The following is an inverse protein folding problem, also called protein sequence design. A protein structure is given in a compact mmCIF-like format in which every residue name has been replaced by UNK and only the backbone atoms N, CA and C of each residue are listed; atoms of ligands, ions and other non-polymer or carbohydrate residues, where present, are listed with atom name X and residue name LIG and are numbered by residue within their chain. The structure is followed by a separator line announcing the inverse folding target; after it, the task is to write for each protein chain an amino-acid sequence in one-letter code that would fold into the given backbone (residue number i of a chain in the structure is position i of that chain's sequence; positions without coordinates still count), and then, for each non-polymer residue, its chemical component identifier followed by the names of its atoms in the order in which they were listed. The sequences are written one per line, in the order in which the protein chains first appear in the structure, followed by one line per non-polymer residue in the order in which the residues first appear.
data_IF_250217028197
#
_entry.id   IF_250217028197
#
_cell.length_a   1.000
_cell.length_b   1.000
_cell.length_c   1.000
_cell.angle_alpha   90.00
_cell.angle_beta   90.00
_cell.angle_gamma   90.00
#
_symmetry.space_group_name_H-M   'P 1'
#
loop_
_entity.id
_entity.type
_entity.pdbx_description
1 polymer ?
#
# COMPACT_ATOMS: atom_id res chain seq x y z
N UNK A 1 -2.20 -8.23 -16.70
CA UNK A 1 -2.98 -6.98 -16.85
C UNK A 1 -3.41 -6.85 -17.77
N UNK A 2 -5.04 -7.04 -18.01
CA UNK A 2 -5.66 -6.96 -19.40
C UNK A 2 -6.42 -5.06 -19.14
N UNK A 3 -6.63 -4.37 -19.84
CA UNK A 3 -6.92 -3.28 -19.62
C UNK A 3 -8.07 -3.19 -20.92
N UNK A 4 -9.43 -3.17 -20.76
CA UNK A 4 -11.05 -2.94 -21.72
C UNK A 4 -11.31 -1.39 -21.05
N UNK A 5 -11.91 -0.96 -22.18
CA UNK A 5 -12.63 0.52 -22.25
C UNK A 5 -14.11 -0.65 -23.20
N UNK A 6 -15.13 -0.62 -22.23
CA UNK A 6 -16.55 -1.27 -21.91
C UNK A 6 -17.31 -0.33 -22.14
N UNK A 7 -18.38 -0.80 -23.02
CA UNK A 7 -19.54 0.40 -22.97
C UNK A 7 -20.70 -0.29 -23.16
N UNK A 8 -21.65 0.40 -22.24
CA UNK A 8 -23.09 -0.42 -21.28
C UNK A 8 -23.48 0.13 -20.08
N UNK A 9 -24.66 -0.43 -19.51
CA UNK A 9 -24.91 -0.19 -18.40
C UNK A 9 -24.28 -1.13 -17.37
N UNK A 10 -24.13 -1.39 -16.18
CA UNK A 10 -23.75 -2.05 -15.37
C UNK A 10 -24.14 -3.70 -15.47
N UNK A 11 -23.47 -4.77 -15.83
CA UNK A 11 -24.30 -6.14 -16.18
C UNK A 11 -24.88 -6.32 -14.90
N UNK A 12 -25.97 -7.06 -14.94
CA UNK A 12 -27.15 -7.65 -14.06
C UNK A 12 -26.16 -8.36 -12.96
N UNK A 13 -25.24 -9.40 -13.49
CA UNK A 13 -25.33 -10.46 -12.15
C UNK A 13 -23.83 -9.81 -11.03
N UNK A 14 -23.46 -8.33 -11.64
CA UNK A 14 -22.51 -7.41 -10.58
C UNK A 14 -23.44 -6.61 -10.03
N UNK A 15 -24.55 -6.60 -10.74
CA UNK A 15 -25.67 -5.39 -9.91
C UNK A 15 -26.18 -6.39 -8.65
N UNK A 16 -26.04 -7.64 -8.99
CA UNK A 16 -27.33 -8.27 -7.82
C UNK A 16 -25.93 -9.11 -7.09
N UNK A 17 -24.57 -8.92 -7.14
CA UNK A 17 -23.42 -8.91 -6.19
C UNK A 17 -22.90 -7.92 -5.62
N UNK A 18 -23.17 -6.52 -5.79
CA UNK A 18 -23.12 -5.32 -5.47
C UNK A 18 -23.73 -5.19 -4.28
N UNK A 19 -25.49 -5.54 -4.61
CA UNK A 19 -26.66 -5.27 -3.63
C UNK A 19 -26.28 -6.88 -2.52
N UNK A 20 -25.97 -8.07 -2.77
CA UNK A 20 -25.58 -8.81 -2.25
C UNK A 20 -24.29 -8.13 -0.94
N UNK A 21 -23.66 -8.07 -1.12
CA UNK A 21 -22.30 -7.27 -0.64
C UNK A 21 -22.88 -6.27 0.05
N UNK A 22 -23.72 -5.05 -0.11
CA UNK A 22 -24.41 -4.13 0.46
C UNK A 22 -25.34 -4.66 1.68
N UNK A 23 -26.03 -5.39 1.28
CA UNK A 23 -26.73 -6.03 2.60
C UNK A 23 -25.91 -6.80 3.91
N UNK A 24 -25.03 -7.33 3.38
CA UNK A 24 -24.45 -8.15 4.46
C UNK A 24 -22.89 -7.15 5.03
N UNK A 25 -22.57 -5.99 4.74
CA UNK A 25 -21.44 -5.41 4.70
C UNK A 25 -21.73 -3.99 4.65
N UNK A 26 -22.35 -3.79 4.16
CA UNK A 26 -22.34 -1.62 4.04
C UNK A 26 -21.72 -1.53 2.96
N UNK A 27 -22.22 -0.53 1.77
CA UNK A 27 -20.99 -0.17 0.64
C UNK A 27 -21.45 1.53 1.07
N UNK A 28 -20.69 2.51 1.14
CA UNK A 28 -20.77 4.00 1.19
C UNK A 28 -20.82 4.49 0.08
N UNK A 29 -20.67 3.74 -1.23
CA UNK A 29 -20.82 3.91 -2.83
C UNK A 29 -22.33 3.80 -3.14
N UNK A 30 -22.46 4.66 -3.96
CA UNK A 30 -23.85 4.79 -4.45
C UNK A 30 -24.19 2.96 -5.52
N UNK A 31 -25.24 2.42 -5.55
CA UNK A 31 -25.67 1.72 -6.23
C UNK A 31 -25.49 1.69 -7.57
N UNK A 32 -24.55 0.66 -8.47
CA UNK A 32 -24.09 1.51 -9.92
C UNK A 32 -25.04 1.04 -10.81
N UNK A 33 -26.58 0.78 -10.16
CA UNK A 33 -27.52 0.67 -11.15
C UNK A 33 -27.86 2.37 -12.34
N UNK A 34 -27.44 3.22 -11.27
CA UNK A 34 -27.46 4.76 -11.67
C UNK A 34 -27.05 4.60 -13.07
N UNK A 35 -26.08 4.10 -13.94
CA UNK A 35 -25.04 3.75 -15.61
C UNK A 35 -26.40 3.50 -16.33
N UNK A 36 -26.30 4.91 -17.33
CA UNK A 36 -27.32 4.08 -18.91
C UNK A 36 -26.30 3.06 -19.60
N UNK A 37 -26.90 3.01 -20.56
CA UNK A 37 -26.82 2.16 -22.19
C UNK A 37 -25.66 2.53 -22.20
N UNK A 38 -25.10 3.95 -22.43
CA UNK A 38 -23.91 4.91 -22.77
C UNK A 38 -22.69 4.82 -22.65
N UNK A 39 -23.02 4.71 -21.01
CA UNK A 39 -21.44 4.59 -20.25
C UNK A 39 -20.49 3.79 -20.42
N UNK A 40 -19.14 4.51 -20.42
CA UNK A 40 -18.05 3.75 -20.36
C UNK A 40 -17.74 3.05 -19.16
N UNK A 41 -16.97 2.35 -19.29
CA UNK A 41 -16.19 1.56 -18.20
C UNK A 41 -14.67 1.56 -18.54
N UNK A 42 -14.19 1.28 -17.63
CA UNK A 42 -12.22 1.14 -17.47
C UNK A 42 -12.36 -0.28 -16.40
N UNK A 43 -12.46 -1.59 -17.15
CA UNK A 43 -12.58 -2.78 -16.49
C UNK A 43 -10.77 -3.20 -16.48
N UNK A 44 -10.02 -3.60 -15.52
CA UNK A 44 -8.80 -3.88 -15.52
C UNK A 44 -9.20 -5.58 -14.88
N UNK A 45 -8.20 -6.32 -15.38
CA UNK A 45 -7.99 -7.50 -14.91
C UNK A 45 -6.42 -7.93 -14.72
N UNK A 46 -6.66 -8.27 -12.73
CA UNK A 46 -5.35 -8.49 -12.02
C UNK A 46 -5.39 -9.97 -11.47
N UNK A 47 -4.44 -10.34 -11.29
CA UNK A 47 -4.30 -11.30 -10.25
C UNK A 47 -4.91 -11.60 -8.77
N UNK A 48 -5.54 -12.12 -8.34
CA UNK A 48 -5.66 -12.09 -6.93
C UNK A 48 -5.12 -12.13 -6.24
N UNK A 49 -4.03 -10.84 -5.79
CA UNK A 49 -3.53 -10.39 -4.74
C UNK A 49 -3.54 -10.89 -3.27
N UNK A 50 -4.96 -11.69 -2.61
CA UNK A 50 -5.39 -11.78 -1.38
C UNK A 50 -6.15 -10.93 -0.59
N UNK A 51 -6.06 -10.33 0.97
CA UNK A 51 -6.91 -10.18 1.54
C UNK A 51 -6.02 -8.85 1.68
N UNK A 52 -6.59 -7.97 2.33
CA UNK A 52 -6.03 -6.36 2.13
C UNK A 52 -5.63 -6.54 3.99
N UNK A 53 -4.52 -5.86 3.99
CA UNK A 53 -3.79 -5.90 5.44
C UNK A 53 -4.32 -5.39 6.83
N UNK A 54 -5.57 -4.61 6.41
CA UNK A 54 -6.99 -4.33 7.30
C UNK A 54 -7.69 -5.31 7.94
N UNK A 55 -7.54 -6.48 7.46
CA UNK A 55 -8.76 -7.53 7.51
C UNK A 55 -7.96 -8.98 7.85
N UNK A 56 -6.78 -8.81 7.62
CA UNK A 56 -5.61 -10.27 7.45
C UNK A 56 -5.42 -9.99 8.78
N UNK A 57 -5.42 -11.42 9.45
CA UNK A 57 -4.88 -12.34 10.64
C UNK A 57 -3.59 -12.61 10.77
N UNK A 58 -3.08 -11.84 11.23
CA UNK A 58 -1.51 -12.64 11.21
C UNK A 58 -1.59 -13.52 12.42
N UNK A 59 -0.35 -14.81 12.34
CA UNK A 59 0.03 -15.74 13.51
C UNK A 59 0.86 -14.81 14.25
N UNK A 60 2.00 -13.94 14.01
CA UNK A 60 2.42 -12.89 14.85
C UNK A 60 3.20 -12.33 14.33
N UNK A 61 4.00 -11.27 14.92
CA UNK A 61 4.63 -9.76 14.34
C UNK A 61 5.43 -10.44 13.32
N UNK A 62 6.18 -11.61 13.40
CA UNK A 62 6.99 -11.99 12.21
C UNK A 62 6.50 -11.93 11.06
N UNK A 63 5.26 -12.23 10.73
CA UNK A 63 4.55 -12.20 9.19
C UNK A 63 4.34 -10.39 8.88
N UNK A 64 3.77 -9.54 10.04
CA UNK A 64 3.79 -8.62 9.77
C UNK A 64 5.24 -7.97 9.52
N UNK A 65 6.34 -7.92 9.99
CA UNK A 65 7.93 -7.48 9.79
C UNK A 65 7.98 -8.20 8.36
N UNK A 66 7.40 -9.30 8.11
CA UNK A 66 7.77 -10.34 6.80
C UNK A 66 7.31 -9.11 5.73
N UNK A 67 5.71 -8.74 5.74
CA UNK A 67 4.97 -7.85 4.76
C UNK A 67 6.04 -6.63 5.08
N UNK A 68 6.35 -5.91 6.25
CA UNK A 68 6.49 -4.47 6.09
C UNK A 68 7.88 -4.40 5.46
N UNK A 69 8.87 -5.27 5.29
CA UNK A 69 10.10 -5.18 4.88
C UNK A 69 9.56 -5.49 3.14
N UNK A 70 8.79 -6.37 3.13
CA UNK A 70 8.79 -6.35 1.35
C UNK A 70 8.18 -5.45 0.83
N UNK A 71 6.87 -4.77 1.46
CA UNK A 71 6.39 -3.33 0.79
C UNK A 71 7.69 -2.40 1.05
N UNK A 72 8.62 -2.07 1.95
CA UNK A 72 9.58 -0.90 1.41
C UNK A 72 10.56 -1.12 0.57
N UNK A 73 10.84 -2.70 0.31
CA UNK A 73 11.71 -2.94 -0.88
C UNK A 73 11.29 -2.78 -2.01
N UNK A 74 9.65 -3.27 -2.32
CA UNK A 74 8.84 -3.08 -3.63
C UNK A 74 9.21 -1.65 -4.12
N UNK A 75 9.00 -0.91 -2.47
CA UNK A 75 8.99 0.89 -3.10
C UNK A 75 10.51 1.47 -3.22
N UNK A 76 11.19 0.96 -2.73
CA UNK A 76 12.60 1.19 -3.05
C UNK A 76 13.07 0.79 -4.30
N UNK A 77 12.39 -0.31 -5.21
CA UNK A 77 13.26 -0.65 -6.39
C UNK A 77 11.67 0.19 -7.26
N UNK A 78 10.91 0.29 -7.21
CA UNK A 78 10.19 1.28 -8.01
C UNK A 78 10.74 2.78 -7.99
N UNK A 79 11.34 3.23 -6.92
CA UNK A 79 11.78 4.78 -6.66
C UNK A 79 13.17 4.72 -7.79
N UNK A 80 13.88 3.40 -7.36
CA UNK A 80 15.13 3.18 -8.41
C UNK A 80 14.85 3.07 -9.77
N UNK A 81 13.46 2.51 -9.99
CA UNK A 81 13.36 2.11 -11.44
C UNK A 81 12.81 3.06 -11.84
N UNK A 82 12.01 3.99 -11.65
CA UNK A 82 10.78 5.02 -12.46
C UNK A 82 10.49 6.07 -11.56
N UNK A 83 11.11 6.71 -10.04
CA UNK A 83 11.48 7.56 -9.47
C UNK A 83 9.70 7.69 -9.21
N UNK A 84 9.03 6.48 -8.32
CA UNK A 84 7.72 5.98 -7.88
C UNK A 84 7.72 6.96 -6.60
N UNK A 85 6.64 6.98 -6.33
CA UNK A 85 5.60 7.50 -5.39
C UNK A 85 4.45 7.12 -5.16
N UNK A 86 4.06 6.30 -4.46
CA UNK A 86 2.42 5.48 -4.34
C UNK A 86 1.71 6.65 -3.86
N UNK A 87 1.66 7.26 -3.15
CA UNK A 87 1.39 8.74 -2.46
C UNK A 87 -0.23 8.15 -2.07
N UNK A 88 -0.71 6.84 -1.73
CA UNK A 88 -1.96 6.31 -1.07
C UNK A 88 -1.58 5.09 -0.40
N UNK A 89 -1.03 4.65 0.21
CA UNK A 89 -0.27 3.00 0.72
C UNK A 89 -0.98 3.13 2.21
N UNK A 90 -2.08 3.27 2.00
CA UNK A 90 -3.04 3.13 3.53
C UNK A 90 -3.06 1.20 3.17
N UNK A 91 -3.61 1.12 4.92
CA UNK A 91 -3.67 -0.92 5.01
C UNK A 91 -4.13 -1.39 4.00
N UNK A 92 -5.60 -0.85 3.38
CA UNK A 92 -6.27 -1.25 2.39
C UNK A 92 -5.26 -1.82 1.31
N UNK A 93 -4.10 -1.01 0.93
CA UNK A 93 -3.56 -1.02 -0.39
C UNK A 93 -2.71 -2.08 -0.72
N UNK A 94 -2.84 -2.67 0.76
CA UNK A 94 -1.92 -3.54 0.74
C UNK A 94 -2.29 -4.99 0.78
N UNK A 95 -2.19 -5.93 0.06
CA UNK A 95 -2.83 -7.33 -0.07
C UNK A 95 -1.64 -7.82 0.10
N UNK A 96 -2.22 -9.90 0.92
CA UNK A 96 -1.94 -10.48 1.38
C UNK A 96 -2.04 -11.80 1.05
N UNK A 97 -1.20 -12.67 0.75
CA UNK A 97 -1.66 -13.82 0.21
C UNK A 97 -0.52 -14.94 1.68
N UNK A 98 -1.07 -16.32 1.92
CA UNK A 98 -0.72 -16.84 2.28
C UNK A 98 0.43 -18.18 1.42
N UNK A 99 1.67 -18.29 1.77
CA UNK A 99 2.90 -18.57 0.44
C UNK A 99 3.19 -19.82 0.90
N UNK A 100 3.34 -20.76 0.89
CA UNK A 100 4.85 -22.37 1.15
C UNK A 100 6.04 -21.91 0.45
N UNK A 101 6.15 -20.54 -0.64
CA UNK A 101 7.80 -20.09 -0.56
C UNK A 101 8.57 -20.14 0.73
N UNK A 102 9.62 -20.29 1.33
CA UNK A 102 10.17 -20.08 1.96
C UNK A 102 11.06 -18.64 2.00
N UNK A 103 11.47 -18.25 0.69
CA UNK A 103 12.25 -16.65 0.67
C UNK A 103 11.76 -16.23 -0.10
N UNK A 104 11.75 -15.03 -0.24
CA UNK A 104 11.67 -13.86 -1.58
C UNK A 104 12.71 -13.35 -1.42
N UNK A 105 13.22 -12.93 -2.60
CA UNK A 105 14.54 -12.16 -3.17
C UNK A 105 13.94 -10.87 -3.83
N UNK A 106 14.94 -9.59 -3.75
CA UNK A 106 14.51 -8.20 -4.00
C UNK A 106 16.09 -7.61 -4.59
N UNK A 107 16.28 -7.09 -5.85
CA UNK A 107 17.38 -6.55 -6.28
C UNK A 107 17.25 -4.67 -6.05
N UNK A 108 17.88 -4.33 -4.89
CA UNK A 108 18.54 -3.12 -4.58
C UNK A 108 19.63 -3.07 -4.59
N UNK A 109 20.10 -1.54 -5.53
CA UNK A 109 21.75 -1.31 -6.03
C UNK A 109 22.23 -2.68 -6.24
N UNK A 110 21.90 -3.27 -7.24
CA UNK A 110 22.39 -4.80 -7.81
C UNK A 110 22.93 -5.41 -6.95
N UNK A 111 22.43 -5.56 -6.04
CA UNK A 111 22.41 -6.25 -4.94
C UNK A 111 21.45 -7.41 -4.28
N UNK A 112 21.61 -8.71 -5.06
CA UNK A 112 20.56 -9.74 -4.32
C UNK A 112 20.10 -9.41 -2.98
N UNK A 113 19.33 -9.26 -2.54
CA UNK A 113 18.43 -9.64 -0.65
C UNK A 113 17.73 -10.59 -1.13
N UNK A 114 17.82 -11.57 -0.08
CA UNK A 114 17.23 -12.35 -0.26
C UNK A 114 16.38 -12.42 1.65
N UNK A 115 14.85 -12.73 1.80
CA UNK A 115 14.25 -13.04 2.77
C UNK A 115 13.73 -13.71 2.76
N UNK A 116 13.20 -14.35 4.40
CA UNK A 116 11.79 -15.21 4.71
C UNK A 116 10.68 -14.80 4.63
N UNK A 117 9.79 -15.42 3.82
CA UNK A 117 8.53 -14.57 3.44
C UNK A 117 7.50 -15.00 4.42
N UNK A 118 7.97 -15.67 5.92
CA UNK A 118 7.17 -16.07 7.00
C UNK A 118 5.68 -16.65 6.85
N UNK A 119 5.98 -17.25 5.28
CA UNK A 119 4.19 -17.95 4.46
C UNK A 119 3.49 -17.15 4.55
N UNK A 120 4.19 -15.64 3.61
CA UNK A 120 3.19 -14.35 3.70
C UNK A 120 4.05 -13.84 2.29
N UNK A 121 3.31 -13.73 1.26
CA UNK A 121 3.53 -12.46 0.14
C UNK A 121 2.95 -11.09 0.28
N UNK A 122 3.20 -9.92 0.36
CA UNK A 122 2.53 -8.85 -0.29
C UNK A 122 2.73 -8.19 -1.50
N UNK A 123 1.65 -7.80 -1.65
CA UNK A 123 1.30 -6.97 -3.10
C UNK A 123 0.85 -5.77 -2.97
N UNK A 124 1.53 -4.53 -3.05
CA UNK A 124 1.00 -3.18 -3.35
C UNK A 124 -0.22 -3.03 -4.69
N UNK A 125 -1.19 -2.90 -4.30
CA UNK A 125 -1.85 -1.95 -5.52
C UNK A 125 -2.62 -0.70 -5.51
N UNK A 126 -3.73 -0.32 -5.91
CA UNK A 126 -4.33 1.07 -6.36
C UNK A 126 -3.37 2.28 -6.49
N UNK A 127 -2.58 2.52 -8.16
CA UNK A 127 -1.86 3.50 -8.14
C UNK A 127 -2.27 4.83 -8.60
N UNK A 128 -3.84 4.94 -8.14
CA UNK A 128 -5.04 6.22 -8.45
C UNK A 128 -3.85 7.25 -8.04
N UNK A 129 -3.43 7.56 -6.70
CA UNK A 129 -2.45 8.77 -6.66
C UNK A 129 -1.64 8.77 -6.74
N UNK A 130 -0.70 7.59 -7.42
CA UNK A 130 0.71 7.09 -7.76
C UNK A 130 1.27 8.52 -8.60
N UNK A 131 2.74 8.46 -8.42
CA UNK A 131 3.35 8.89 -9.51
C UNK A 131 4.47 8.42 -9.51
N UNK A 132 5.18 8.35 -11.54
CA UNK A 132 6.18 7.55 -11.83
C UNK A 132 6.70 8.89 -12.47
N UNK A 133 7.99 8.51 -12.79
CA UNK A 133 8.77 8.59 -14.25
C UNK A 133 8.36 7.62 -15.80
N UNK A 134 7.82 8.36 -16.41
CA UNK A 134 8.21 7.28 -18.01
C UNK A 134 8.26 8.14 -18.93
N UNK A 135 9.79 7.48 -19.03
CA UNK A 135 10.51 8.06 -20.64
C UNK A 135 10.98 9.94 -20.14
N UNK A 136 11.42 10.11 -18.55
CA UNK A 136 11.68 11.10 -18.45
C UNK A 136 10.97 12.04 -18.41
N UNK A 137 9.16 11.48 -18.10
CA UNK A 137 8.67 12.60 -17.89
C UNK A 137 7.67 12.21 -16.65
N UNK A 138 7.10 12.86 -15.89
CA UNK A 138 5.88 12.89 -14.81
C UNK A 138 4.68 11.83 -15.21
N UNK A 139 4.27 10.92 -14.94
CA UNK A 139 2.87 10.71 -14.63
C UNK A 139 2.68 10.28 -13.71
N UNK A 140 1.89 11.45 -13.16
CA UNK A 140 0.86 11.63 -11.70
C UNK A 140 -0.54 11.87 -11.88
N UNK A 141 -1.07 11.75 -10.52
CA UNK A 141 -2.37 12.49 -10.59
C UNK A 141 -2.21 13.84 -9.90
N UNK A 142 -3.01 14.41 -9.81
CA UNK A 142 -2.63 16.06 -9.65
C UNK A 142 -3.65 16.13 -8.40
N UNK A 143 -3.37 16.17 -7.57
CA UNK A 143 -4.28 16.06 -6.28
C UNK A 143 -4.40 17.50 -5.59
N UNK A 144 -3.45 18.31 -6.38
CA UNK A 144 -3.93 20.03 -6.33
C UNK A 144 -5.64 20.23 -6.35
N UNK A 145 -5.73 19.62 -7.56
CA UNK A 145 -7.36 19.36 -7.75
C UNK A 145 -8.28 18.38 -6.87
N UNK A 146 -8.03 18.06 -5.53
CA UNK A 146 -8.98 17.25 -4.80
C UNK A 146 -8.67 18.06 -3.59
N UNK A 147 -9.24 19.14 -3.34
CA UNK A 147 -8.65 20.05 -1.80
C UNK A 147 -9.64 18.94 -0.80
N UNK A 148 -10.74 18.33 -1.23
CA UNK A 148 -11.10 17.71 0.05
C UNK A 148 -10.51 16.12 1.12
N UNK A 149 -9.35 15.93 0.15
CA UNK A 149 -8.56 14.77 0.89
C UNK A 149 -7.34 15.43 2.02
N UNK A 150 -7.10 16.80 1.61
CA UNK A 150 -6.48 17.38 2.62
C UNK A 150 -7.71 18.13 4.35
N UNK A 151 -9.22 18.06 4.02
CA UNK A 151 -9.79 18.97 4.97
C UNK A 151 -10.30 17.39 5.93
N UNK A 152 -10.22 16.52 5.20
CA UNK A 152 -10.63 14.91 6.21
C UNK A 152 -9.43 15.16 7.71
N UNK A 153 -10.15 14.94 8.31
CA UNK A 153 -10.05 14.03 10.09
C UNK A 153 -10.17 13.54 10.91
N UNK A 154 -9.91 12.73 11.80
CA UNK A 154 -9.74 11.73 12.64
C UNK A 154 -9.17 10.20 12.34
N UNK A 155 -8.18 10.28 11.51
CA UNK A 155 -7.29 8.92 10.99
C UNK A 155 -5.91 9.83 11.04
N UNK A 156 -4.95 9.01 11.25
CA UNK A 156 -3.52 9.61 10.88
C UNK A 156 -3.22 9.35 9.71
N UNK A 157 -4.09 8.95 8.76
CA UNK A 157 -4.47 8.65 7.19
C UNK A 157 -4.27 9.77 6.49
N UNK A 158 -4.89 10.92 6.79
CA UNK A 158 -5.17 12.29 6.74
C UNK A 158 -4.65 13.18 7.36
N UNK A 159 -3.48 12.91 7.93
CA UNK A 159 -2.23 13.55 8.66
C UNK A 159 -1.42 12.91 7.42
N UNK A 160 -1.12 12.05 6.95
CA UNK A 160 -0.14 11.87 5.39
C UNK A 160 -0.13 12.84 4.32
N UNK A 161 -1.60 12.80 4.38
CA UNK A 161 -1.62 13.74 2.98
C UNK A 161 -1.49 14.96 3.28
N UNK A 162 -1.63 15.67 4.38
CA UNK A 162 -1.46 16.71 4.52
C UNK A 162 0.38 17.49 4.56
N UNK A 163 0.79 16.26 5.24
CA UNK A 163 2.02 16.35 4.94
C UNK A 163 2.99 15.79 3.99
N UNK A 164 2.40 15.31 3.20
CA UNK A 164 2.52 14.84 1.56
C UNK A 164 2.83 16.26 1.22
N UNK A 165 1.67 16.80 0.98
CA UNK A 165 0.84 18.43 0.50
C UNK A 165 2.30 19.33 0.85
N UNK A 166 2.26 19.85 2.45
CA UNK A 166 3.76 20.04 2.84
C UNK A 166 5.32 20.07 1.68
N UNK A 167 5.40 18.40 1.76
CA UNK A 167 6.92 18.29 1.18
C UNK A 167 6.58 18.22 -0.05
N UNK A 168 5.54 18.24 -1.02
CA UNK A 168 5.86 18.60 -2.03
C UNK A 168 5.82 20.21 -2.85
N UNK A 169 5.37 20.93 -1.59
CA UNK A 169 4.93 22.37 -1.80
C UNK A 169 3.80 22.43 -2.76
N UNK A 170 2.66 21.32 -2.57
CA UNK A 170 2.22 21.35 -3.61
C UNK A 170 2.18 21.17 -4.92
N UNK A 171 3.51 20.60 -5.28
CA UNK A 171 3.46 20.49 -6.83
C UNK A 171 3.76 18.81 -7.04
N UNK A 172 2.69 18.42 -7.69
CA UNK A 172 2.52 16.95 -7.17
C UNK A 172 3.71 16.38 -8.85
N UNK A 173 3.62 17.31 -9.28
CA UNK A 173 4.40 16.66 -10.47
C UNK A 173 6.20 16.02 -9.90
N UNK A 174 6.78 16.70 -9.13
CA UNK A 174 8.19 16.56 -8.13
C UNK A 174 8.06 15.42 -7.44
N UNK A 175 9.30 14.96 -7.72
CA UNK A 175 9.52 13.34 -7.16
C UNK A 175 10.20 14.03 -5.45
N UNK A 176 9.31 13.22 -4.64
CA UNK A 176 9.66 13.37 -3.44
C UNK A 176 9.20 11.99 -2.39
N UNK A 177 10.28 11.35 -2.44
CA UNK A 177 10.60 9.89 -2.12
C UNK A 177 10.24 9.92 -0.64
N UNK A 178 10.18 10.80 0.15
CA UNK A 178 9.74 10.99 1.10
C UNK A 178 8.58 10.78 1.44
N UNK A 179 7.34 10.71 0.71
CA UNK A 179 5.84 10.48 0.27
C UNK A 179 6.22 8.81 1.00
N UNK A 180 6.63 8.22 0.30
CA UNK A 180 6.78 6.49 0.48
C UNK A 180 7.63 6.27 2.17
N UNK A 181 8.20 6.95 2.63
CA UNK A 181 8.57 7.07 4.51
C UNK A 181 7.15 7.52 4.88
N UNK A 182 7.02 8.56 4.50
CA UNK A 182 5.61 8.34 5.87
C UNK A 182 4.82 7.59 5.57
N UNK A 183 4.08 7.09 4.33
CA UNK A 183 3.17 5.97 4.24
C UNK A 183 3.75 4.92 4.83
N UNK A 184 4.94 4.41 5.08
CA UNK A 184 5.76 3.17 5.47
C UNK A 184 5.31 3.17 7.48
N UNK A 185 5.73 4.82 7.15
CA UNK A 185 5.57 4.99 9.03
C UNK A 185 3.73 4.96 9.62
N UNK A 186 3.44 5.31 8.40
CA UNK A 186 1.79 4.85 8.60
C UNK A 186 1.54 3.08 8.66
N UNK A 187 1.94 2.32 7.66
CA UNK A 187 2.08 0.99 7.71
C UNK A 187 2.71 0.52 9.18
N UNK A 188 3.75 0.92 9.91
CA UNK A 188 4.52 -0.04 10.72
C UNK A 188 3.75 0.96 12.01
N UNK A 189 2.92 1.63 12.02
CA UNK A 189 2.00 2.36 13.19
C UNK A 189 0.65 1.34 13.08
N UNK A 190 0.10 1.10 12.53
CA UNK A 190 -1.01 0.03 12.05
C UNK A 190 -0.66 -1.47 12.56
N UNK A 191 0.41 -1.65 11.78
CA UNK A 191 0.79 -3.21 12.50
C UNK A 191 1.53 -3.34 13.88
N UNK A 192 1.80 -1.99 14.82
CA UNK A 192 2.18 -2.00 15.53
C UNK A 192 0.27 -2.04 16.55
N UNK A 193 -0.17 -1.35 16.40
CA UNK A 193 -1.71 -0.79 16.91
C UNK A 193 -2.99 -1.69 16.74
N UNK A 194 -2.71 -1.95 15.46
CA UNK A 194 -4.03 -2.22 14.94
C UNK A 194 -5.01 -3.41 14.21
N UNK A 195 -3.47 -4.00 13.62
CA UNK A 195 -3.32 -5.12 12.78
C UNK A 195 -3.74 -6.77 14.15
N UNK A 196 -4.93 -7.87 13.21
CA UNK A 196 -5.25 -8.58 13.90
C UNK A 196 -3.94 -9.65 14.65
N UNK A 197 -3.21 -9.81 15.52
CA UNK A 197 -2.48 -11.27 15.72
C UNK A 197 -3.23 -12.46 16.76
N UNK A 198 -3.03 -13.50 16.05
CA UNK A 198 -3.71 -14.66 17.06
C UNK A 198 -2.72 -15.31 17.96
N UNK A 199 -1.12 -15.00 18.11
CA UNK A 199 -0.19 -15.37 18.98
C UNK A 199 0.46 -13.95 19.36
N UNK A 200 0.01 -13.28 20.57
CA UNK A 200 0.12 -11.92 21.11
C UNK A 200 1.60 -12.59 22.31
N UNK A 201 1.01 -13.78 22.74
CA UNK A 201 1.92 -13.90 23.89
C UNK A 201 3.71 -14.48 23.87
N UNK A 202 3.86 -15.28 22.68
CA UNK A 202 5.13 -15.59 22.46
C UNK A 202 6.38 -14.70 22.14
N UNK A 203 7.53 -15.17 22.68
CA UNK A 203 8.74 -14.44 22.86
C UNK A 203 8.98 -14.18 21.76
N UNK A 204 8.89 -14.42 20.77
CA UNK A 204 8.98 -14.34 19.11
C UNK A 204 8.43 -12.94 18.99
N UNK A 205 6.95 -13.03 18.44
CA UNK A 205 6.15 -11.80 18.61
C UNK A 205 6.79 -10.61 19.32
N UNK A 206 6.77 -10.94 20.88
CA UNK A 206 7.67 -9.77 21.71
C UNK A 206 8.53 -9.02 20.68
N UNK A 207 9.46 -10.06 20.07
CA UNK A 207 10.73 -9.71 19.50
C UNK A 207 10.82 -8.56 18.39
N UNK A 208 9.71 -9.45 17.92
CA UNK A 208 9.55 -8.72 15.90
C UNK A 208 8.34 -7.32 16.38
N UNK A 209 7.97 -7.22 17.58
CA UNK A 209 6.79 -6.32 17.74
C UNK A 209 7.75 -5.04 18.44
N UNK A 210 8.75 -5.09 19.12
CA UNK A 210 9.67 -4.29 19.17
C UNK A 210 10.54 -3.94 17.98
N UNK A 211 10.88 -4.77 16.64
CA UNK A 211 11.89 -4.13 16.37
C UNK A 211 10.60 -3.63 15.30
N UNK A 212 9.57 -3.71 15.14
CA UNK A 212 8.02 -3.12 14.31
C UNK A 212 8.21 -0.82 15.09
N UNK A 213 8.40 -1.76 16.36
CA UNK A 213 8.37 -0.39 16.93
C UNK A 213 9.90 0.80 17.03
N UNK A 214 10.68 -0.06 17.35
CA UNK A 214 11.91 0.62 16.65
C UNK A 214 12.03 1.31 15.50
N UNK A 215 11.73 0.67 14.75
CA UNK A 215 11.59 0.82 13.06
C UNK A 215 10.28 2.28 13.08
N UNK A 216 9.48 2.80 13.75
CA UNK A 216 8.11 3.65 14.07
C UNK A 216 8.70 4.86 14.57
N UNK A 217 10.12 4.64 15.21
CA UNK A 217 10.83 5.80 16.33
C UNK A 217 11.62 6.22 15.17
N UNK A 218 12.13 5.69 14.02
CA UNK A 218 13.28 6.11 13.31
C UNK A 218 12.90 6.21 12.09
N UNK A 219 12.23 5.79 11.50
CA UNK A 219 11.61 5.56 9.85
C UNK A 219 11.66 7.27 9.09
N UNK A 220 11.26 8.07 9.99
CA UNK A 220 10.87 9.14 9.73
C UNK A 220 12.13 10.23 9.82
N UNK A 221 13.22 9.97 9.72
CA UNK A 221 14.79 10.09 9.60
C UNK A 221 15.50 9.79 8.29
N UNK A 222 14.99 8.92 7.63
CA UNK A 222 14.99 8.37 6.08
C UNK A 222 15.00 9.39 4.77
N UNK A 223 15.41 9.57 4.18
CA UNK A 223 15.02 10.37 3.03
C UNK A 223 14.23 9.95 1.96
N UNK A 224 13.80 8.33 1.92
CA UNK A 224 13.04 7.61 1.06
C UNK A 224 13.23 6.57 1.54
N UNK A 225 12.79 5.27 0.85
CA UNK A 225 12.60 4.00 0.65
C UNK A 225 13.79 3.17 0.74
N UNK A 226 14.77 3.27 -0.90
CA UNK A 226 15.87 3.45 -1.17
C UNK A 226 16.58 3.38 0.36
N UNK A 227 16.99 4.84 0.86
CA UNK A 227 17.35 5.05 1.81
C UNK A 227 17.32 4.15 2.81
N UNK A 228 15.93 4.40 3.39
CA UNK A 228 15.77 3.41 4.70
C UNK A 228 16.32 1.79 4.25
N UNK A 229 16.28 1.26 3.39
CA UNK A 229 16.27 -0.43 3.08
C UNK A 229 17.99 -0.74 2.74
N UNK A 230 18.75 0.69 2.20
CA UNK A 230 20.53 0.39 2.15
C UNK A 230 20.45 0.87 3.45
N UNK A 231 20.73 1.72 4.32
CA UNK A 231 21.27 1.48 5.56
C UNK A 231 20.68 1.88 7.02
N UNK A 232 19.48 0.62 6.77
CA UNK A 232 18.98 -0.04 7.89
C UNK A 232 20.16 -0.94 7.86
N UNK A 233 20.81 -1.13 9.22
CA UNK A 233 21.66 -1.84 10.15
C UNK A 233 20.74 -2.88 10.76
N UNK A 234 19.77 -3.49 10.30
CA UNK A 234 19.27 -4.41 11.07
C UNK A 234 19.13 -5.72 10.41
N UNK A 235 19.48 -6.96 11.79
CA UNK A 235 18.62 -8.04 12.06
C UNK A 235 19.10 -9.41 11.27
N UNK A 236 20.12 -9.80 10.74
CA UNK A 236 20.46 -10.90 10.95
C UNK A 236 19.60 -12.33 11.61
#
# INVERSE_FOLDING_TARGET
MDFKCVHGPYPDLLLELWKEYDDRKGSENDCPSVFSEDQLLLVTELEYAGICLEDFQFTSSTQASSVFFQVAYALAIGEMAVEFEHRDLHWGNIMICRTSAKFVSFNVKEKRITMETKGVLARIVDFTLSRASLNGQPVYADLALTPDIFESTGEYQFEIYRLMKKHTENIWSKYTPYTNILWLHYLVLQMCAAVKYRNKTSKIHKQYMKILKDISSSILSYSSATDFVTNQEFYE
#
